data_IF_785239733908
#
_entry.id   IF_785239733908
#
_cell.length_a   1.000
_cell.length_b   1.000
_cell.length_c   1.000
_cell.angle_alpha   90.00
_cell.angle_beta   90.00
_cell.angle_gamma   90.00
#
_symmetry.space_group_name_H-M   'P 1'
#
loop_
_entity.id
_entity.type
_entity.pdbx_description
1 polymer ?
#
# COMPACT_ATOMS: atom_id res chain seq x y z
N UNK A 1 47.09 -13.23 -13.21
CA UNK A 1 46.25 -13.92 -13.01
C UNK A 1 46.42 -14.50 -11.32
N UNK A 2 45.87 -14.43 -10.21
CA UNK A 2 46.73 -15.40 -9.52
C UNK A 2 45.08 -16.03 -8.80
N UNK A 3 44.70 -17.10 -9.02
CA UNK A 3 43.95 -18.04 -8.37
C UNK A 3 43.80 -18.80 -7.20
N UNK A 4 43.17 -17.82 -6.52
CA UNK A 4 43.00 -17.80 -4.75
C UNK A 4 41.66 -18.26 -4.39
N UNK A 5 41.84 -20.06 -4.33
CA UNK A 5 40.89 -20.59 -3.88
C UNK A 5 40.40 -20.69 -2.65
N UNK A 6 39.08 -19.64 -2.09
CA UNK A 6 38.79 -19.35 -1.10
C UNK A 6 37.80 -20.98 -0.77
N UNK A 7 38.48 -21.67 0.52
CA UNK A 7 37.48 -22.60 0.75
C UNK A 7 36.54 -22.23 1.90
N UNK A 8 35.67 -22.86 1.35
CA UNK A 8 34.53 -22.86 2.42
C UNK A 8 34.43 -22.38 3.61
N UNK A 9 34.69 -21.57 4.35
CA UNK A 9 35.21 -20.41 5.60
C UNK A 9 35.95 -19.88 6.07
N UNK A 10 36.71 -19.33 4.58
CA UNK A 10 37.92 -18.30 4.93
C UNK A 10 37.58 -17.05 4.99
N UNK A 11 37.59 -16.06 5.86
CA UNK A 11 37.54 -14.78 6.55
C UNK A 11 38.67 -14.16 5.65
N UNK A 12 37.95 -12.94 4.92
CA UNK A 12 38.64 -12.25 4.04
C UNK A 12 39.76 -11.24 5.40
N UNK A 13 41.11 -11.33 4.97
CA UNK A 13 41.44 -10.95 5.82
C UNK A 13 42.46 -9.28 5.61
N UNK A 14 42.23 -8.02 6.85
CA UNK A 14 42.23 -7.29 6.74
C UNK A 14 43.48 -6.67 5.39
N UNK A 15 44.05 -7.22 4.97
CA UNK A 15 45.46 -6.65 4.09
C UNK A 15 44.88 -6.60 2.84
N UNK A 16 43.56 -7.41 3.09
CA UNK A 16 43.18 -7.74 0.85
C UNK A 16 42.12 -5.71 1.15
N UNK A 17 41.71 -5.79 2.12
CA UNK A 17 40.49 -4.58 1.98
C UNK A 17 41.57 -3.71 2.05
N UNK A 18 42.48 -3.42 2.63
CA UNK A 18 43.60 -2.17 3.02
C UNK A 18 44.08 -2.15 1.14
N UNK A 19 44.20 -3.27 0.05
CA UNK A 19 44.62 -3.07 -0.60
C UNK A 19 43.98 -2.86 -1.67
N UNK A 20 42.38 -2.90 -1.58
CA UNK A 20 41.33 -2.65 -2.39
C UNK A 20 41.00 -1.08 -2.01
N UNK A 21 41.25 -0.88 -1.17
CA UNK A 21 41.07 0.84 -0.61
C UNK A 21 41.61 1.54 -1.28
N UNK A 22 43.11 1.52 -1.49
CA UNK A 22 43.81 2.50 -2.47
C UNK A 22 44.04 2.29 -3.48
N UNK A 23 42.95 1.07 -4.23
CA UNK A 23 42.85 1.35 -5.48
C UNK A 23 42.01 2.16 -6.18
N UNK A 24 41.88 3.09 -7.02
CA UNK A 24 40.72 3.47 -7.05
C UNK A 24 39.82 3.23 -8.67
N UNK A 25 40.51 1.38 -8.70
CA UNK A 25 39.54 0.47 -9.47
C UNK A 25 39.55 -0.65 -8.78
N UNK A 26 39.62 -0.96 -7.57
CA UNK A 26 39.67 -1.82 -6.65
C UNK A 26 38.60 -2.53 -6.07
N UNK A 27 37.33 -1.19 -5.61
CA UNK A 27 36.04 -1.33 -5.42
C UNK A 27 35.13 -2.55 -6.97
N UNK A 28 35.49 -2.52 -7.32
CA UNK A 28 35.05 -3.06 -8.87
C UNK A 28 35.03 -4.49 -8.86
N UNK A 29 36.20 -5.19 -8.36
CA UNK A 29 36.86 -6.50 -8.26
C UNK A 29 36.25 -6.92 -6.57
N UNK A 30 35.98 -5.51 -5.75
CA UNK A 30 36.00 -6.31 -4.42
C UNK A 30 34.25 -6.59 -4.58
N UNK A 31 33.84 -5.93 -5.17
CA UNK A 31 31.94 -5.65 -5.44
C UNK A 31 31.72 -7.31 -6.33
N UNK A 32 32.75 -7.60 -7.02
CA UNK A 32 32.51 -9.05 -8.55
C UNK A 32 32.66 -10.28 -6.47
N UNK A 33 33.99 -10.56 -6.45
CA UNK A 33 34.13 -11.31 -5.17
C UNK A 33 33.01 -10.68 -4.30
N UNK A 34 31.98 -9.67 -3.91
CA UNK A 34 30.81 -9.94 -2.66
C UNK A 34 29.92 -10.85 -3.51
N UNK A 35 29.27 -9.76 -4.81
CA UNK A 35 28.22 -10.97 -5.34
C UNK A 35 28.20 -12.27 -5.58
N UNK A 36 29.58 -12.84 -5.86
CA UNK A 36 29.72 -14.13 -5.56
C UNK A 36 29.68 -15.04 -4.29
N UNK A 37 29.86 -14.16 -3.56
CA UNK A 37 29.46 -14.44 -2.03
C UNK A 37 28.49 -14.29 -1.66
N UNK A 38 26.85 -14.13 -2.76
CA UNK A 38 25.41 -13.97 -2.15
C UNK A 38 24.81 -15.28 -1.32
N UNK A 39 25.81 -16.11 -1.03
CA UNK A 39 25.48 -16.79 0.17
C UNK A 39 26.00 -17.21 1.27
N UNK A 40 26.82 -16.27 1.56
CA UNK A 40 27.04 -16.33 3.17
C UNK A 40 26.91 -14.91 3.45
N UNK A 41 26.78 -15.02 4.92
CA UNK A 41 26.99 -13.80 5.89
C UNK A 41 28.43 -13.12 5.88
N UNK A 42 28.33 -11.73 5.51
CA UNK A 42 29.78 -10.89 5.44
C UNK A 42 29.82 -10.67 6.47
N UNK A 43 30.74 -10.45 6.72
CA UNK A 43 31.15 -9.85 8.63
C UNK A 43 31.55 -8.65 8.18
N UNK A 44 30.93 -7.15 8.66
CA UNK A 44 31.42 -5.91 8.30
C UNK A 44 32.40 -5.55 9.24
N UNK A 45 33.73 -5.85 8.56
CA UNK A 45 34.88 -5.58 9.64
C UNK A 45 34.81 -3.58 9.56
N UNK A 46 35.61 -3.14 10.37
CA UNK A 46 36.37 -1.61 10.61
C UNK A 46 37.26 -1.34 9.37
N UNK A 47 38.09 -1.85 8.81
CA UNK A 47 38.71 -1.84 7.51
C UNK A 47 37.72 -2.10 5.87
N UNK A 48 36.64 -2.54 6.05
CA UNK A 48 35.74 -2.92 5.27
C UNK A 48 34.82 -1.59 4.64
N UNK A 49 34.19 -1.44 6.09
CA UNK A 49 33.42 0.04 6.19
C UNK A 49 34.55 1.24 5.35
N UNK A 50 35.68 0.94 5.50
CA UNK A 50 36.79 2.06 5.54
C UNK A 50 37.11 2.33 4.19
N UNK A 51 36.82 1.16 3.59
CA UNK A 51 37.09 0.84 2.03
C UNK A 51 36.23 1.38 1.22
N UNK A 52 34.72 1.03 2.09
CA UNK A 52 33.28 1.36 1.24
C UNK A 52 33.20 2.92 1.21
N UNK A 53 33.82 3.61 1.84
CA UNK A 53 33.53 5.01 2.33
C UNK A 53 34.24 5.82 1.24
N UNK A 54 35.52 5.34 0.51
CA UNK A 54 36.27 5.87 -0.56
C UNK A 54 35.85 5.94 -1.63
N UNK A 55 34.19 5.01 -1.97
CA UNK A 55 33.53 5.05 -3.62
C UNK A 55 32.37 5.13 -3.10
N UNK A 56 31.52 5.97 -4.16
CA UNK A 56 30.11 5.98 -4.08
C UNK A 56 29.20 4.65 -4.77
N UNK A 57 29.74 3.50 -5.18
CA UNK A 57 28.99 2.50 -5.64
C UNK A 57 29.27 1.75 -4.20
N UNK A 58 30.48 1.25 -3.55
CA UNK A 58 30.39 0.74 -2.75
C UNK A 58 30.27 1.12 -1.00
N UNK A 59 30.72 2.53 -1.00
CA UNK A 59 29.26 3.13 -0.47
C UNK A 59 27.74 2.53 0.15
N UNK A 60 27.14 2.49 -1.21
CA UNK A 60 25.24 2.37 -0.55
C UNK A 60 25.73 0.87 -0.51
N UNK A 61 25.80 0.18 -1.08
CA UNK A 61 26.32 -1.61 -1.13
C UNK A 61 26.20 -1.65 0.44
N UNK A 62 27.36 -0.61 1.38
CA UNK A 62 27.94 -1.50 2.54
C UNK A 62 26.97 -0.21 3.46
N UNK A 63 26.23 0.81 2.89
CA UNK A 63 25.19 1.48 3.99
C UNK A 63 24.19 0.24 4.07
N UNK A 64 23.95 -0.57 2.65
CA UNK A 64 22.71 -1.74 2.82
C UNK A 64 23.38 -2.74 3.42
N UNK A 65 24.18 -2.69 3.79
CA UNK A 65 24.49 -4.00 4.78
C UNK A 65 25.07 -3.86 5.79
N UNK A 66 25.49 -2.49 6.39
CA UNK A 66 25.03 -1.97 7.82
C UNK A 66 23.70 -1.99 8.12
N UNK A 67 23.00 -1.47 7.77
CA UNK A 67 21.68 -3.35 7.35
C UNK A 67 21.02 -3.62 8.43
N UNK A 68 20.40 -4.54 8.08
CA UNK A 68 19.82 -5.51 9.13
C UNK A 68 20.74 -6.08 10.27
N UNK A 69 22.23 -5.73 10.05
CA UNK A 69 22.70 -5.52 11.32
C UNK A 69 22.95 -4.97 12.58
N UNK A 70 22.38 -5.14 13.59
CA UNK A 70 21.73 -4.75 14.60
C UNK A 70 22.94 -3.87 15.19
N UNK A 71 24.41 -3.97 15.33
CA UNK A 71 25.07 -2.80 15.06
C UNK A 71 26.15 -2.36 13.90
N UNK A 72 26.00 -2.74 13.17
CA UNK A 72 26.04 -2.18 12.04
C UNK A 72 26.49 -0.66 11.28
N UNK A 73 25.00 -0.49 11.65
CA UNK A 73 24.58 1.10 11.45
C UNK A 73 25.36 1.66 12.64
N UNK A 74 25.85 1.52 13.71
CA UNK A 74 26.59 2.24 14.59
C UNK A 74 28.02 2.14 14.18
N UNK A 75 28.43 1.32 13.65
CA UNK A 75 30.35 1.24 13.40
C UNK A 75 29.81 2.33 12.37
N UNK A 76 29.24 2.14 11.17
CA UNK A 76 29.37 3.02 10.21
C UNK A 76 29.35 4.30 10.82
N UNK A 77 28.13 4.86 11.54
CA UNK A 77 28.35 6.24 12.06
C UNK A 77 29.70 6.25 13.02
N UNK A 78 30.24 5.82 13.42
CA UNK A 78 31.95 6.01 13.96
C UNK A 78 32.90 5.99 13.05
N UNK A 79 32.58 5.35 11.57
CA UNK A 79 33.82 5.74 10.80
C UNK A 79 33.22 6.93 9.81
N UNK A 80 31.80 7.37 9.92
CA UNK A 80 31.40 8.74 9.39
C UNK A 80 31.76 9.96 10.20
N UNK A 81 31.86 9.68 11.55
CA UNK A 81 32.42 10.60 12.16
C UNK A 81 34.01 10.84 12.39
N UNK A 82 34.68 9.77 11.52
CA UNK A 82 36.42 9.51 11.21
C UNK A 82 36.75 10.58 10.05
N UNK A 83 35.09 10.40 8.99
CA UNK A 83 35.52 10.79 8.10
C UNK A 83 35.18 11.93 7.48
N UNK A 84 35.85 13.45 7.88
CA UNK A 84 35.21 14.57 7.78
C UNK A 84 34.57 15.14 6.37
N UNK A 85 34.89 14.67 5.37
CA UNK A 85 34.39 14.55 3.99
C UNK A 85 33.49 13.63 3.68
N UNK A 86 32.89 13.29 3.81
CA UNK A 86 31.49 12.35 3.37
C UNK A 86 30.26 13.40 2.45
N UNK A 87 30.68 13.42 1.03
CA UNK A 87 29.49 14.12 0.22
C UNK A 87 28.29 13.29 0.36
N UNK A 88 27.79 13.56 1.21
CA UNK A 88 26.03 13.34 1.42
C UNK A 88 25.27 13.46 0.41
N UNK A 89 24.63 12.47 -0.66
CA UNK A 89 23.52 12.69 -1.61
C UNK A 89 22.24 12.16 -1.37
N UNK A 90 21.75 12.37 -2.17
CA UNK A 90 19.95 11.95 -2.41
C UNK A 90 19.87 10.39 -2.28
N UNK A 91 20.27 9.84 -2.57
CA UNK A 91 20.29 8.42 -2.47
C UNK A 91 20.27 7.65 -1.36
N UNK A 92 21.91 8.11 -0.70
CA UNK A 92 22.17 7.92 -0.05
C UNK A 92 20.85 8.07 1.42
N UNK A 93 20.21 9.15 1.26
CA UNK A 93 18.83 9.70 1.88
C UNK A 93 18.09 8.51 1.91
N UNK A 94 17.79 8.56 0.46
CA UNK A 94 17.08 6.91 0.50
C UNK A 94 16.94 6.10 0.70
N UNK A 95 18.44 5.52 0.70
CA UNK A 95 18.77 3.96 1.24
C UNK A 95 18.35 4.52 3.11
N UNK A 96 18.25 5.73 3.65
CA UNK A 96 19.16 5.85 4.89
C UNK A 96 17.27 6.18 5.26
N UNK A 97 16.11 5.81 4.37
CA UNK A 97 14.91 6.55 4.87
C UNK A 97 14.06 4.72 5.70
N UNK A 98 14.94 3.87 5.73
CA UNK A 98 14.89 2.67 6.64
C UNK A 98 14.96 2.84 8.21
N UNK A 99 16.25 3.10 8.18
CA UNK A 99 16.51 3.75 10.17
C UNK A 99 16.35 4.94 10.32
N UNK A 100 15.26 6.04 11.29
CA UNK A 100 15.77 7.04 11.51
C UNK A 100 16.52 8.05 12.13
N UNK A 101 17.80 6.82 12.79
CA UNK A 101 19.04 7.59 13.63
C UNK A 101 20.38 7.82 12.34
N UNK A 102 20.44 6.88 11.17
CA UNK A 102 21.01 7.11 10.40
C UNK A 102 20.90 8.42 9.28
N UNK A 103 19.29 8.57 8.98
CA UNK A 103 18.86 9.48 8.32
C UNK A 103 19.10 10.87 9.38
N UNK A 104 18.96 10.43 10.59
CA UNK A 104 19.08 11.98 11.42
C UNK A 104 20.70 12.57 11.13
N UNK A 105 21.46 11.42 11.49
CA UNK A 105 22.87 11.77 11.31
C UNK A 105 22.95 12.21 9.68
N UNK A 106 22.89 11.95 8.77
CA UNK A 106 23.39 12.23 7.41
C UNK A 106 22.88 13.85 7.58
N UNK A 107 21.08 13.96 7.43
CA UNK A 107 21.12 15.42 8.19
C UNK A 107 21.67 16.46 8.61
N UNK A 108 22.21 15.89 9.68
CA UNK A 108 23.15 16.65 11.02
C UNK A 108 24.64 16.93 9.99
N UNK A 109 24.92 16.09 9.10
CA UNK A 109 26.30 16.13 8.39
C UNK A 109 25.99 16.59 7.13
N UNK A 110 25.28 17.59 6.81
CA UNK A 110 24.88 18.75 5.65
C UNK A 110 23.86 17.75 4.58
N UNK A 111 22.73 16.74 5.06
CA UNK A 111 22.08 16.20 3.99
C UNK A 111 20.78 16.74 4.14
N UNK A 112 20.51 17.90 4.72
CA UNK A 112 19.37 18.64 5.05
C UNK A 112 19.28 19.33 3.57
N UNK A 113 20.45 19.92 2.70
CA UNK A 113 20.36 20.36 1.36
C UNK A 113 20.02 19.90 0.31
N UNK A 114 19.85 18.34 0.76
CA UNK A 114 19.74 16.89 -0.44
C UNK A 114 18.21 16.65 -0.02
N UNK A 115 17.35 17.34 1.05
CA UNK A 115 16.07 16.18 1.29
C UNK A 115 15.00 16.90 -0.21
N UNK A 116 14.74 16.20 -1.25
CA UNK A 116 14.23 16.81 -1.93
C UNK A 116 12.65 15.54 -1.84
N UNK A 117 11.64 16.15 -2.78
CA UNK A 117 10.44 15.64 -2.94
C UNK A 117 10.86 13.88 -2.98
N UNK A 118 11.68 12.89 -4.24
CA UNK A 118 12.35 12.27 -4.38
C UNK A 118 12.42 11.43 -3.10
N UNK A 119 13.33 12.00 -2.24
CA UNK A 119 13.82 11.15 -0.89
C UNK A 119 12.62 11.19 -0.13
N UNK A 120 11.46 12.05 0.24
CA UNK A 120 10.52 11.96 0.91
C UNK A 120 9.04 10.70 0.38
N UNK A 121 9.16 10.53 -1.09
CA UNK A 121 8.36 9.90 -1.35
C UNK A 121 8.75 8.54 -0.99
N UNK A 122 10.48 8.38 -1.60
CA UNK A 122 10.69 7.03 -1.09
C UNK A 122 10.37 6.55 0.26
N UNK A 123 10.92 7.66 1.11
CA UNK A 123 10.31 7.33 2.69
C UNK A 123 8.85 6.82 3.16
N UNK A 124 7.80 7.73 2.61
CA UNK A 124 6.75 7.55 2.66
C UNK A 124 6.13 6.38 2.00
N UNK A 125 6.74 5.71 0.62
CA UNK A 125 6.83 4.15 0.32
C UNK A 125 6.67 3.31 1.17
N UNK A 126 7.41 3.52 2.03
CA UNK A 126 8.52 2.35 3.06
C UNK A 126 7.25 2.27 4.17
N UNK A 127 7.20 0.78 5.03
CA UNK A 127 6.36 0.60 5.46
C UNK A 127 6.62 1.07 7.03
N UNK A 128 8.19 1.43 7.45
CA UNK A 128 8.05 2.01 7.94
C UNK A 128 8.20 3.62 8.02
N UNK A 129 7.45 4.02 7.87
CA UNK A 129 7.28 5.89 7.35
C UNK A 129 7.07 6.61 8.42
N UNK A 130 6.46 6.28 9.46
CA UNK A 130 5.99 6.93 10.60
C UNK A 130 7.29 7.80 11.57
N UNK A 131 8.44 6.71 11.64
CA UNK A 131 9.46 8.10 12.25
C UNK A 131 10.39 8.70 11.11
N UNK A 132 10.82 8.20 10.11
CA UNK A 132 11.44 9.09 9.31
C UNK A 132 11.35 10.04 8.38
N UNK A 133 9.41 10.07 8.46
CA UNK A 133 9.20 11.27 7.63
C UNK A 133 8.85 12.49 8.07
N UNK A 134 8.64 12.31 9.83
CA UNK A 134 8.89 13.48 10.56
C UNK A 134 10.00 14.24 10.27
N UNK A 135 11.11 13.38 10.44
CA UNK A 135 12.82 13.72 10.03
C UNK A 135 12.92 14.33 9.63
N UNK A 136 12.33 13.79 8.23
CA UNK A 136 12.85 14.77 6.93
C UNK A 136 12.01 16.67 6.97
N UNK A 137 10.79 16.00 7.72
CA UNK A 137 9.77 17.43 7.28
C UNK A 137 10.35 18.37 8.46
N UNK A 138 11.36 18.04 9.48
CA UNK A 138 11.94 19.15 10.45
C UNK A 138 13.18 19.52 10.61
N UNK A 139 13.88 18.31 9.46
CA UNK A 139 15.16 19.00 9.37
C UNK A 139 15.09 20.02 8.17
N UNK A 140 13.84 20.50 7.22
CA UNK A 140 13.69 21.51 6.33
C UNK A 140 13.29 22.62 7.08
N UNK A 141 14.01 23.17 8.29
CA UNK A 141 14.19 24.52 8.34
C UNK A 141 14.49 25.88 7.64
N UNK A 142 14.73 25.44 6.71
CA UNK A 142 14.38 26.10 5.12
C UNK A 142 12.85 26.13 4.37
N UNK A 143 11.96 26.84 5.09
CA UNK A 143 10.51 27.03 4.49
C UNK A 143 10.84 26.78 2.98
N UNK A 144 9.47 25.87 2.32
CA UNK A 144 9.65 25.73 0.91
C UNK A 144 10.17 24.81 0.20
N UNK A 145 11.71 24.28 0.75
CA UNK A 145 12.24 22.87 -0.02
C UNK A 145 11.83 21.80 -0.12
N UNK A 146 10.83 20.83 0.65
CA UNK A 146 10.56 20.01 0.83
C UNK A 146 9.06 20.22 0.36
N UNK A 147 8.88 19.79 -1.10
CA UNK A 147 7.75 19.67 -1.73
C UNK A 147 6.54 18.88 -1.58
N UNK A 148 5.96 18.93 -0.90
CA UNK A 148 4.73 17.51 -0.34
C UNK A 148 3.83 17.85 -1.46
N UNK A 149 3.54 16.44 -2.31
CA UNK A 149 2.84 16.70 -3.44
C UNK A 149 1.67 15.62 -3.33
N UNK A 150 0.56 15.81 -4.02
CA UNK A 150 -0.66 13.94 -3.73
C UNK A 150 0.68 13.01 -3.69
N UNK A 151 0.88 12.51 -4.83
CA UNK A 151 1.93 11.07 -4.66
C UNK A 151 2.45 11.03 -3.05
N UNK A 152 3.19 12.10 -2.21
CA UNK A 152 3.50 11.31 -0.81
C UNK A 152 2.63 11.69 -0.25
N UNK A 153 1.46 11.91 0.20
CA UNK A 153 0.31 12.32 0.45
C UNK A 153 -0.40 10.66 0.55
N UNK A 154 -0.70 10.01 -1.17
CA UNK A 154 -1.22 9.48 -1.21
C UNK A 154 -0.14 7.93 -0.57
N UNK A 155 1.22 8.17 -0.70
CA UNK A 155 1.95 7.13 -0.19
C UNK A 155 1.74 7.34 1.07
N UNK A 156 1.49 7.92 1.99
CA UNK A 156 1.24 8.33 3.34
C UNK A 156 0.29 7.86 4.14
N UNK A 157 -0.84 7.73 2.98
CA UNK A 157 -2.50 7.90 3.54
C UNK A 157 -2.61 6.34 3.43
N UNK A 158 -1.76 5.69 2.06
CA UNK A 158 -2.20 4.33 2.03
C UNK A 158 -1.33 3.36 2.83
N UNK A 159 0.01 3.72 3.72
CA UNK A 159 0.70 3.19 4.53
C UNK A 159 0.04 2.78 5.77
N UNK A 160 -0.12 1.13 5.96
CA UNK A 160 -1.06 0.37 6.70
C UNK A 160 -1.19 0.81 8.45
N UNK A 161 0.05 1.32 9.14
CA UNK A 161 0.22 2.30 9.90
C UNK A 161 -0.34 4.06 10.19
N UNK A 162 -1.17 4.04 10.82
CA UNK A 162 -1.42 5.56 11.26
C UNK A 162 -0.23 5.86 12.70
N UNK A 163 0.68 7.10 12.10
CA UNK A 163 1.36 7.71 13.30
C UNK A 163 1.93 8.94 13.46
N UNK A 164 3.17 9.11 13.73
CA UNK A 164 3.19 10.73 13.64
C UNK A 164 3.98 11.31 11.82
N UNK A 165 3.90 10.29 10.90
CA UNK A 165 3.72 10.46 9.65
C UNK A 165 3.14 11.44 8.95
N UNK A 166 1.38 10.39 9.21
CA UNK A 166 0.13 11.01 8.99
C UNK A 166 -0.29 12.84 9.72
N UNK A 167 -0.13 13.10 10.59
CA UNK A 167 -0.09 13.83 11.22
C UNK A 167 0.78 15.44 10.75
N UNK A 168 2.29 15.03 10.71
CA UNK A 168 3.53 15.67 10.66
C UNK A 168 3.45 16.33 9.07
N UNK A 169 2.56 15.61 8.14
CA UNK A 169 2.50 15.57 6.97
C UNK A 169 1.22 16.58 6.70
N UNK A 170 0.75 16.51 7.80
CA UNK A 170 -0.94 17.01 7.43
C UNK A 170 -1.34 18.46 8.03
N UNK A 171 -0.20 18.70 8.53
CA UNK A 171 0.05 20.22 9.64
C UNK A 171 0.88 20.82 8.39
N UNK A 172 1.54 20.39 7.97
CA UNK A 172 2.49 21.25 6.73
C UNK A 172 1.50 21.01 5.65
N UNK A 173 0.67 20.90 4.88
CA UNK A 173 -0.14 20.50 4.15
C UNK A 173 -1.71 21.62 4.27
N UNK A 174 -1.93 22.35 2.40
CA UNK A 174 -3.07 23.11 2.49
C UNK A 174 -4.47 22.23 2.70
N UNK A 175 -5.54 22.92 2.78
CA UNK A 175 -6.87 22.09 2.10
C UNK A 175 -6.60 21.72 0.63
N UNK A 176 -5.97 22.94 -0.07
CA UNK A 176 -6.05 22.41 -1.49
C UNK A 176 -5.55 21.24 -1.88
N UNK A 177 -4.25 21.17 -1.93
CA UNK A 177 -3.78 19.86 -1.83
C UNK A 177 -4.46 18.07 -1.31
N UNK A 178 -5.52 18.54 -0.24
CA UNK A 178 -6.01 17.29 -0.09
C UNK A 178 -7.50 16.83 -1.03
N UNK A 179 -6.91 16.16 -2.18
CA UNK A 179 -7.44 15.72 -3.42
C UNK A 179 -8.43 14.72 -3.37
N UNK A 180 -9.45 14.52 -3.65
CA UNK A 180 -10.15 12.69 -3.91
C UNK A 180 -9.04 12.03 -3.95
N UNK A 181 -7.72 11.70 -4.55
CA UNK A 181 -6.88 10.54 -4.30
C UNK A 181 -6.46 10.57 -2.94
N UNK A 182 -5.86 11.68 -1.78
CA UNK A 182 -5.79 11.18 -0.73
C UNK A 182 -6.95 10.88 0.11
N UNK A 183 -8.15 11.16 -0.21
CA UNK A 183 -9.14 10.81 0.45
C UNK A 183 -9.32 9.55 0.04
N UNK A 184 -9.41 9.14 -0.99
CA UNK A 184 -9.29 7.85 -1.29
C UNK A 184 -8.05 6.54 -1.12
N UNK A 185 -6.90 7.03 -0.76
CA UNK A 185 -5.63 6.04 0.13
C UNK A 185 -6.14 6.39 1.66
N UNK A 186 -6.67 6.86 1.88
CA UNK A 186 -7.44 7.15 3.72
C UNK A 186 -8.19 6.48 3.74
N UNK A 187 -8.99 6.53 2.95
CA UNK A 187 -10.30 5.48 3.07
C UNK A 187 -9.79 4.25 2.91
N UNK A 188 -9.25 3.77 2.25
CA UNK A 188 -8.28 2.35 1.68
C UNK A 188 -7.68 1.74 2.99
N UNK A 189 -7.42 2.42 3.65
CA UNK A 189 -6.24 2.55 5.01
C UNK A 189 -6.93 0.90 5.79
N UNK A 190 -5.97 0.07 5.94
CA UNK A 190 -6.71 -0.89 6.54
C UNK A 190 -6.82 -1.05 8.13
N UNK A 191 -5.87 -0.41 8.62
CA UNK A 191 -6.08 -0.20 10.05
C UNK A 191 -6.56 0.98 10.83
N UNK A 192 -6.63 2.02 10.03
CA UNK A 192 -6.83 3.64 10.96
C UNK A 192 -7.64 4.76 9.76
N UNK A 193 -8.35 3.69 8.46
CA UNK A 193 -8.98 4.42 8.08
C UNK A 193 -10.05 6.06 8.31
N UNK A 194 -10.72 5.19 9.39
CA UNK A 194 -11.91 6.28 9.84
C UNK A 194 -11.03 7.86 10.62
N UNK A 195 -10.19 7.29 11.42
CA UNK A 195 -9.08 8.53 12.39
C UNK A 195 -8.72 9.28 11.06
N UNK A 196 -7.96 8.82 10.17
CA UNK A 196 -7.57 9.58 8.85
C UNK A 196 -8.24 10.48 8.37
N UNK A 197 -9.57 9.89 7.85
CA UNK A 197 -10.29 10.56 7.04
C UNK A 197 -11.83 11.74 7.84
N UNK A 198 -11.84 11.03 9.62
CA UNK A 198 -11.85 12.34 10.45
C UNK A 198 -11.07 12.99 10.30
N UNK A 199 -9.61 13.30 10.38
CA UNK A 199 -8.90 14.30 10.39
C UNK A 199 -9.00 15.59 8.98
N UNK A 200 -8.84 14.76 8.01
CA UNK A 200 -9.13 15.31 6.75
C UNK A 200 -10.11 15.83 6.80
N UNK A 201 -11.68 15.32 7.13
CA UNK A 201 -12.69 15.80 7.28
C UNK A 201 -12.60 17.58 7.99
N UNK A 202 -11.94 17.20 9.03
CA UNK A 202 -11.59 18.37 9.61
C UNK A 202 -11.29 19.62 9.40
N UNK A 203 -10.00 19.61 8.40
CA UNK A 203 -9.52 20.59 7.46
C UNK A 203 -10.26 20.35 6.43
N UNK A 204 -10.96 20.39 5.22
CA UNK A 204 -11.63 20.13 4.20
C UNK A 204 -12.65 20.53 4.29
N UNK A 205 -13.61 19.92 5.73
CA UNK A 205 -14.44 20.65 5.82
C UNK A 205 -15.40 19.23 5.30
N UNK A 206 -16.72 18.52 5.23
CA UNK A 206 -17.41 16.93 4.97
C UNK A 206 -18.16 17.12 3.68
N UNK A 207 -17.39 18.15 2.78
CA UNK A 207 -18.10 18.15 1.77
C UNK A 207 -17.87 17.15 0.06
N UNK A 208 -16.73 16.77 0.59
CA UNK A 208 -15.43 16.02 -0.41
C UNK A 208 -15.91 14.38 -1.11
N UNK A 209 -16.87 14.06 -0.58
CA UNK A 209 -17.02 12.09 -0.51
C UNK A 209 -17.17 12.07 -1.67
N UNK A 210 -16.73 11.33 -2.81
CA UNK A 210 -17.15 11.06 -3.90
C UNK A 210 -17.00 9.35 -4.30
N UNK A 211 -17.55 8.77 -5.35
CA UNK A 211 -17.82 7.70 -5.58
C UNK A 211 -16.95 6.91 -5.42
N UNK A 212 -15.40 7.33 -5.58
CA UNK A 212 -14.08 6.78 -5.46
C UNK A 212 -13.80 6.62 -4.02
N UNK A 213 -13.92 7.84 -3.43
CA UNK A 213 -13.88 7.39 -1.65
C UNK A 213 -14.80 6.31 -1.38
N UNK A 214 -16.12 6.16 -1.68
CA UNK A 214 -16.62 4.71 -1.22
C UNK A 214 -16.00 3.85 -1.86
N UNK A 215 -15.61 3.38 -2.85
CA UNK A 215 -15.03 2.42 -3.64
C UNK A 215 -13.78 2.07 -2.70
N UNK A 216 -13.15 3.28 -2.26
CA UNK A 216 -12.02 2.86 -1.71
C UNK A 216 -12.33 2.30 -0.11
N UNK A 217 -13.13 2.74 0.87
CA UNK A 217 -13.91 2.38 1.71
C UNK A 217 -14.12 1.32 2.08
N UNK A 218 -15.74 0.58 1.15
CA UNK A 218 -16.18 -0.70 0.79
C UNK A 218 -14.95 -1.71 0.64
N UNK A 219 -14.08 -1.42 -0.42
CA UNK A 219 -12.77 -2.58 -0.22
C UNK A 219 -11.71 -2.75 1.07
N UNK A 220 -12.44 -1.98 2.40
CA UNK A 220 -11.21 -1.85 2.89
C UNK A 220 -11.87 -3.25 4.14
N UNK A 221 -10.83 -4.20 4.35
CA UNK A 221 -11.75 -5.21 5.47
C UNK A 221 -11.56 -4.48 6.62
N UNK A 222 -12.30 -5.23 7.57
CA UNK A 222 -12.48 -4.72 8.97
C UNK A 222 -13.09 -2.76 8.97
N UNK A 223 -12.59 -2.11 8.02
CA UNK A 223 -12.87 -0.74 8.67
C UNK A 223 -13.91 -0.27 7.77
N UNK A 224 -14.17 -0.97 6.45
CA UNK A 224 -15.17 -0.11 5.13
C UNK A 224 -16.68 0.26 6.02
N UNK A 225 -16.90 -0.70 6.97
CA UNK A 225 -18.42 -0.24 7.25
C UNK A 225 -18.71 0.71 8.09
N UNK A 226 -17.30 0.50 8.90
CA UNK A 226 -17.46 1.89 9.95
C UNK A 226 -16.90 3.49 9.39
N UNK A 227 -16.75 3.34 7.90
CA UNK A 227 -16.45 4.55 6.81
C UNK A 227 -17.81 4.62 6.64
N UNK A 228 -19.00 4.01 6.10
CA UNK A 228 -19.70 4.13 5.72
C UNK A 228 -20.83 4.35 6.48
N UNK A 229 -20.88 4.09 7.99
CA UNK A 229 -21.48 4.51 8.76
C UNK A 229 -21.06 6.33 8.90
N UNK A 230 -19.60 6.62 9.26
CA UNK A 230 -19.47 7.66 9.23
C UNK A 230 -19.72 8.81 8.23
N UNK A 231 -19.60 8.37 7.23
CA UNK A 231 -20.35 9.44 6.24
C UNK A 231 -21.85 9.79 5.70
N UNK A 232 -22.24 8.72 6.63
CA UNK A 232 -23.85 9.16 6.63
C UNK A 232 -23.97 10.08 7.91
N UNK A 233 -23.40 9.75 9.05
CA UNK A 233 -23.63 11.13 10.43
C UNK A 233 -23.31 12.42 9.86
N UNK A 234 -21.98 12.14 8.75
CA UNK A 234 -21.86 13.43 8.68
C UNK A 234 -22.65 14.31 7.21
N UNK A 235 -23.52 13.46 7.30
CA UNK A 235 -24.89 14.36 7.09
C UNK A 235 -24.78 14.17 5.17
N UNK A 236 -23.57 13.43 4.59
CA UNK A 236 -23.56 13.99 3.06
C UNK A 236 -24.63 12.62 2.32
N UNK A 237 -24.50 11.73 2.55
CA UNK A 237 -24.95 10.24 2.52
C UNK A 237 -26.37 10.29 2.59
N UNK A 238 -27.05 10.93 3.83
CA UNK A 238 -28.51 11.15 3.63
C UNK A 238 -29.08 12.72 2.48
N UNK A 239 -28.26 12.95 1.68
CA UNK A 239 -28.49 14.02 0.84
C UNK A 239 -28.38 13.56 -0.64
N UNK A 240 -27.57 13.15 -0.81
CA UNK A 240 -26.70 12.28 -1.72
C UNK A 240 -26.60 10.94 -1.52
N UNK A 241 -26.78 9.96 -1.31
CA UNK A 241 -26.27 8.68 -0.74
C UNK A 241 -26.83 8.33 -2.19
N UNK A 242 -27.98 7.76 -2.61
CA UNK A 242 -28.56 7.20 -3.62
C UNK A 242 -27.29 7.88 -5.41
N UNK A 243 -26.60 8.97 -4.90
CA UNK A 243 -25.96 9.51 -6.49
C UNK A 243 -24.44 9.12 -6.19
N UNK A 244 -24.31 8.57 -4.88
CA UNK A 244 -22.83 8.29 -4.81
C UNK A 244 -22.81 6.37 -4.54
N UNK A 245 -23.71 5.92 -4.15
CA UNK A 245 -23.69 4.78 -4.31
C UNK A 245 -24.03 3.89 -5.20
N UNK A 246 -23.87 3.92 -6.46
CA UNK A 246 -23.44 3.43 -7.93
C UNK A 246 -23.77 1.70 -7.84
N UNK A 247 -23.91 1.71 -9.00
CA UNK A 247 -24.15 0.34 -9.31
C UNK A 247 -22.35 -0.21 -9.56
N UNK A 248 -21.39 0.50 -10.03
CA UNK A 248 -20.10 0.40 -9.70
C UNK A 248 -19.42 0.25 -8.17
N UNK A 249 -19.92 1.16 -7.23
CA UNK A 249 -19.75 0.46 -5.63
C UNK A 249 -20.19 -0.55 -5.53
N UNK A 250 -21.78 -0.86 -5.76
CA UNK A 250 -21.42 -2.49 -5.69
C UNK A 250 -21.17 -3.34 -6.11
N UNK A 251 -20.40 -3.35 -7.58
CA UNK A 251 -19.30 -4.30 -8.13
C UNK A 251 -17.98 -4.64 -7.17
N UNK A 252 -17.50 -3.26 -6.56
CA UNK A 252 -16.55 -2.73 -6.16
C UNK A 252 -16.58 -3.37 -4.62
N UNK A 253 -17.64 -3.34 -4.78
CA UNK A 253 -18.14 -4.71 -2.85
C UNK A 253 -17.63 -5.79 -3.08
N UNK A 254 -18.37 -5.96 -4.60
CA UNK A 254 -18.50 -7.93 -4.70
C UNK A 254 -17.06 -8.22 -4.98
N UNK A 255 -16.65 -7.30 -5.89
CA UNK A 255 -15.16 -7.52 -6.59
C UNK A 255 -14.01 -7.61 -5.45
N UNK A 256 -13.59 -6.78 -4.71
CA UNK A 256 -12.54 -6.09 -3.25
C UNK A 256 -12.93 -7.18 -1.92
N UNK A 257 -14.16 -7.70 -1.54
CA UNK A 257 -14.48 -7.70 -0.57
C UNK A 257 -14.97 -9.51 -0.22
N UNK A 258 -14.15 -10.45 -0.95
CA UNK A 258 -14.68 -12.01 -0.84
C UNK A 258 -15.89 -12.16 0.67
N UNK A 259 -15.23 -12.27 1.72
CA UNK A 259 -15.73 -12.71 3.18
C UNK A 259 -16.39 -11.96 3.23
N UNK A 260 -16.50 -10.65 2.96
CA UNK A 260 -17.54 -9.31 3.77
C UNK A 260 -18.43 -8.96 3.10
N UNK A 261 -18.35 -9.26 1.35
CA UNK A 261 -19.10 -8.29 0.74
C UNK A 261 -20.93 -8.42 0.95
N UNK A 262 -21.16 -9.68 1.24
CA UNK A 262 -22.57 -9.94 1.45
C UNK A 262 -23.50 -9.04 2.29
N UNK A 263 -21.98 -8.72 3.32
CA UNK A 263 -22.23 -7.99 5.09
C UNK A 263 -22.71 -6.59 4.73
N UNK A 264 -21.73 -6.28 3.67
CA UNK A 264 -21.60 -4.67 3.20
C UNK A 264 -22.52 -4.53 2.13
N UNK A 265 -22.89 -5.48 1.08
CA UNK A 265 -24.49 -5.12 0.50
C UNK A 265 -25.56 -5.09 1.26
N UNK A 266 -25.95 -6.27 1.92
CA UNK A 266 -26.84 -5.77 3.21
C UNK A 266 -26.96 -4.84 3.91
N UNK A 267 -26.01 -4.52 4.32
CA UNK A 267 -26.18 -3.10 4.95
C UNK A 267 -26.80 -1.73 3.67
N UNK A 268 -26.05 -2.07 2.35
CA UNK A 268 -26.37 -0.94 1.47
C UNK A 268 -27.67 -0.92 1.42
N UNK A 269 -28.27 -2.27 0.71
CA UNK A 269 -29.95 -2.31 0.86
C UNK A 269 -30.90 -1.99 2.11
N UNK A 270 -30.43 -2.26 3.45
CA UNK A 270 -30.72 -2.39 4.11
C UNK A 270 -31.43 -0.74 4.95
N UNK A 271 -30.14 0.03 4.31
CA UNK A 271 -29.93 1.57 4.35
C UNK A 271 -30.54 2.29 3.05
N UNK A 272 -31.33 1.70 2.16
CA UNK A 272 -31.91 1.79 1.05
C UNK A 272 -31.31 3.09 -0.37
N UNK A 273 -29.99 2.99 -0.10
CA UNK A 273 -29.25 3.38 -1.40
C UNK A 273 -29.62 3.08 -2.79
N UNK A 274 -30.44 2.03 -2.44
CA UNK A 274 -30.44 1.71 -3.96
C UNK A 274 -31.77 0.85 -3.91
N UNK A 275 -32.67 1.19 -5.46
CA UNK A 275 -34.03 0.76 -5.46
C UNK A 275 -34.36 -0.46 -6.38
N UNK A 276 -33.32 -0.89 -7.51
CA UNK A 276 -33.01 -1.55 -8.66
C UNK A 276 -31.45 -2.02 -8.09
N UNK A 277 -31.64 -3.19 -8.35
CA UNK A 277 -29.91 -4.02 -8.70
C UNK A 277 -30.19 -4.34 -9.95
N UNK A 278 -29.06 -3.51 -10.52
CA UNK A 278 -28.69 -3.59 -12.08
C UNK A 278 -28.31 -4.96 -12.71
N UNK A 279 -29.09 -5.65 -13.81
CA UNK A 279 -28.43 -6.89 -14.20
C UNK A 279 -26.64 -7.11 -14.04
N UNK A 280 -25.80 -6.51 -14.33
CA UNK A 280 -24.50 -6.38 -14.37
C UNK A 280 -23.57 -6.84 -12.86
N UNK A 281 -24.48 -6.58 -11.69
CA UNK A 281 -24.53 -6.26 -10.42
C UNK A 281 -24.44 -7.89 -10.23
N UNK A 282 -25.78 -8.71 -10.81
CA UNK A 282 -26.16 -9.52 -10.77
C UNK A 282 -25.22 -10.75 -11.31
N UNK A 283 -24.86 -10.40 -12.55
CA UNK A 283 -23.83 -11.44 -13.12
C UNK A 283 -22.50 -10.96 -12.53
N UNK A 284 -21.91 -10.34 -11.42
CA UNK A 284 -20.79 -9.74 -10.92
C UNK A 284 -20.98 -10.88 -9.57
N UNK A 285 -22.08 -10.70 -9.35
CA UNK A 285 -22.42 -11.94 -8.07
C UNK A 285 -22.46 -12.85 -8.26
N UNK A 286 -22.88 -13.55 -9.44
CA UNK A 286 -23.12 -14.75 -10.23
C UNK A 286 -21.29 -15.51 -10.65
N UNK A 287 -20.57 -14.63 -10.59
CA UNK A 287 -19.26 -14.65 -11.48
C UNK A 287 -18.10 -14.72 -9.59
N UNK A 288 -18.63 -14.64 -8.65
CA UNK A 288 -17.44 -15.24 -7.69
C UNK A 288 -17.90 -16.37 -6.97
N UNK A 289 -16.71 -17.00 -6.95
CA UNK A 289 -16.34 -17.97 -6.42
C UNK A 289 -16.98 -19.06 -5.17
N UNK A 290 -16.27 -18.56 -3.95
CA UNK A 290 -17.07 -19.54 -2.95
C UNK A 290 -17.77 -18.43 -2.49
N UNK A 291 -18.10 -17.46 -2.63
CA UNK A 291 -19.17 -15.99 -2.46
C UNK A 291 -20.67 -15.99 -3.01
N UNK A 292 -20.76 -16.53 -4.46
CA UNK A 292 -21.57 -16.32 -5.06
C UNK A 292 -23.32 -16.55 -4.49
N UNK A 293 -23.00 -17.52 -3.79
CA UNK A 293 -24.56 -18.39 -3.00
C UNK A 293 -24.75 -17.01 -2.08
N UNK A 294 -23.57 -16.92 -1.46
CA UNK A 294 -24.02 -15.43 0.51
C UNK A 294 -24.59 -14.26 -0.11
N UNK A 295 -23.61 -13.73 -1.69
CA UNK A 295 -24.28 -12.53 -2.35
C UNK A 295 -25.32 -12.56 -2.85
N UNK A 296 -25.89 -13.45 -3.72
CA UNK A 296 -26.86 -13.63 -4.33
C UNK A 296 -28.30 -13.78 -3.83
N UNK A 297 -27.77 -14.34 -2.47
CA UNK A 297 -28.79 -14.84 -1.11
C UNK A 297 -28.98 -13.50 -0.59
N UNK A 298 -28.13 -12.63 -0.71
CA UNK A 298 -28.41 -11.03 -0.09
C UNK A 298 -29.25 -9.98 -1.38
N UNK A 299 -28.80 -9.99 -2.23
CA UNK A 299 -29.18 -9.93 -3.39
C UNK A 299 -30.81 -10.36 -3.84
N UNK A 300 -31.60 -11.52 -3.69
CA UNK A 300 -32.53 -12.00 -3.38
C UNK A 300 -33.59 -11.31 -2.42
N UNK A 301 -33.13 -11.47 -1.13
CA UNK A 301 -33.71 -11.62 0.14
C UNK A 301 -33.97 -10.41 0.84
N UNK A 302 -33.56 -8.97 -0.05
CA UNK A 302 -33.67 -7.80 0.64
C UNK A 302 -34.82 -7.11 0.16
N UNK A 303 -35.66 -7.75 -0.79
CA UNK A 303 -36.68 -6.89 -1.16
C UNK A 303 -36.47 -5.67 -2.52
N UNK A 304 -35.29 -5.56 -2.64
CA UNK A 304 -35.17 -4.80 -4.01
C UNK A 304 -35.01 -5.68 -4.77
N UNK A 305 -35.72 -4.61 -6.01
CA UNK A 305 -36.10 -5.10 -7.32
C UNK A 305 -34.85 -5.92 -8.18
N UNK A 306 -34.59 -6.61 -8.79
CA UNK A 306 -33.06 -7.49 -9.15
C UNK A 306 -33.80 -7.76 -10.53
N UNK A 307 -33.15 -7.48 -11.34
CA UNK A 307 -32.80 -7.89 -13.09
C UNK A 307 -32.05 -9.50 -13.15
N UNK A 308 -32.71 -10.55 -12.96
CA UNK A 308 -32.22 -11.76 -13.04
C UNK A 308 -33.03 -12.41 -14.42
N UNK A 309 -31.75 -12.42 -15.61
CA UNK A 309 -31.59 -12.57 -16.79
C UNK A 309 -31.18 -14.21 -17.33
N UNK A 310 -30.87 -14.71 -18.64
CA UNK A 310 -30.19 -15.58 -18.73
C UNK A 310 -28.98 -15.66 -18.67
N UNK A 311 -28.58 -14.73 -18.93
CA UNK A 311 -27.02 -13.95 -18.81
C UNK A 311 -26.58 -14.34 -17.13
N UNK A 312 -27.27 -13.76 -16.52
CA UNK A 312 -27.24 -14.66 -15.03
C UNK A 312 -27.11 -15.94 -14.91
N UNK A 313 -28.03 -16.29 -15.26
CA UNK A 313 -28.27 -17.93 -14.67
C UNK A 313 -27.15 -18.53 -15.73
N UNK A 314 -26.70 -18.30 -16.73
CA UNK A 314 -25.82 -19.10 -17.26
C UNK A 314 -23.94 -18.55 -16.77
N UNK A 315 -23.99 -17.28 -16.09
CA UNK A 315 -22.71 -17.08 -15.45
C UNK A 315 -22.89 -17.85 -14.19
N UNK A 316 -24.05 -18.33 -13.51
CA UNK A 316 -24.52 -19.22 -12.49
C UNK A 316 -23.84 -20.57 -12.97
N UNK A 317 -24.51 -20.62 -14.79
CA UNK A 317 -23.75 -22.35 -14.45
C UNK A 317 -22.39 -22.52 -15.13
N UNK A 318 -21.98 -22.01 -15.40
CA UNK A 318 -19.94 -21.48 -15.70
C UNK A 318 -19.21 -21.41 -14.26
N UNK A 319 -20.08 -21.19 -13.27
CA UNK A 319 -19.35 -21.31 -11.51
C UNK A 319 -19.07 -22.22 -11.25
N UNK A 320 -18.03 -23.32 -11.04
CA UNK A 320 -18.03 -24.51 -11.22
C UNK A 320 -17.70 -24.51 -9.58
N UNK A 321 -17.32 -23.66 -8.16
CA UNK A 321 -17.72 -23.62 -7.34
C UNK A 321 -18.66 -23.98 -6.24
N UNK A 322 -19.57 -22.91 -7.00
CA UNK A 322 -21.39 -22.95 -6.63
C UNK A 322 -22.09 -22.93 -7.05
N UNK A 323 -22.09 -23.52 -8.57
CA UNK A 323 -22.71 -24.10 -9.40
C UNK A 323 -24.52 -25.01 -9.10
N UNK A 324 -24.04 -25.50 -8.06
CA UNK A 324 -25.48 -26.28 -7.89
C UNK A 324 -26.44 -25.52 -7.29
N UNK A 325 -26.23 -25.39 -6.03
CA UNK A 325 -26.72 -24.37 -4.95
C UNK A 325 -27.44 -23.07 -5.75
N UNK A 326 -26.63 -22.28 -6.96
CA UNK A 326 -26.56 -21.16 -7.14
C UNK A 326 -27.34 -21.46 -8.31
N UNK A 327 -27.40 -22.21 -8.90
CA UNK A 327 -28.66 -22.29 -9.88
C UNK A 327 -29.87 -22.60 -9.49
N UNK A 328 -29.82 -23.31 -8.12
CA UNK A 328 -31.13 -24.19 -7.69
C UNK A 328 -31.56 -22.80 -7.24
N UNK A 329 -30.73 -21.71 -6.85
CA UNK A 329 -31.95 -20.42 -6.30
C UNK A 329 -32.35 -19.88 -7.41
N UNK A 330 -31.75 -19.31 -8.66
CA UNK A 330 -32.14 -18.74 -9.34
C UNK A 330 -33.06 -19.26 -10.46
N UNK A 331 -32.71 -20.63 -10.54
CA UNK A 331 -34.11 -21.29 -10.87
C UNK A 331 -35.32 -21.52 -10.43
N UNK A 332 -35.31 -21.59 -9.26
CA UNK A 332 -36.30 -21.30 -8.29
C UNK A 332 -37.33 -19.64 -8.70
N UNK A 333 -35.97 -18.66 -8.28
CA UNK A 333 -36.86 -17.25 -8.75
C UNK A 333 -37.40 -17.08 -10.36
N UNK A 334 -36.56 -17.53 -11.07
CA UNK A 334 -37.08 -17.54 -12.37
C UNK A 334 -38.16 -18.24 -12.73
N UNK A 335 -39.12 -19.78 -11.96
CA UNK A 335 -39.98 -20.02 -12.27
C UNK A 335 -41.23 -19.20 -11.43
N UNK A 336 -40.65 -18.35 -10.36
CA UNK A 336 -41.91 -17.89 -9.69
C UNK A 336 -42.00 -16.67 -10.59
N UNK A 337 -41.27 -15.93 -10.56
CA UNK A 337 -41.49 -14.65 -12.45
C UNK A 337 -41.82 -15.22 -13.32
N UNK A 338 -42.08 -16.28 -14.02
CA UNK A 338 -42.02 -16.56 -15.29
C UNK A 338 -41.15 -16.10 -16.65
N UNK A 339 -39.86 -16.13 -15.98
CA UNK A 339 -38.86 -15.25 -16.85
C UNK A 339 -38.25 -16.67 -17.94
N UNK A 340 -38.38 -16.40 -18.99
CA UNK A 340 -38.16 -17.26 -20.08
C UNK A 340 -36.94 -18.10 -20.27
N UNK A 341 -36.05 -18.77 -20.16
CA UNK A 341 -35.17 -19.28 -20.46
C UNK A 341 -34.60 -20.10 -21.71
N UNK A 342 -33.59 -20.03 -22.43
CA UNK A 342 -33.93 -20.54 -23.73
C UNK A 342 -32.95 -22.33 -24.12
N UNK A 343 -32.25 -21.98 -22.79
CA UNK A 343 -31.75 -23.49 -22.18
C UNK A 343 -32.35 -24.22 -20.91
N UNK A 344 -32.06 -25.25 -20.69
CA UNK A 344 -32.28 -26.34 -19.48
C UNK A 344 -30.80 -26.37 -18.63
N UNK A 345 -31.00 -25.20 -17.94
CA UNK A 345 -29.96 -25.49 -17.12
C UNK A 345 -29.98 -26.29 -15.87
N UNK A 346 -30.90 -27.71 -15.89
CA UNK A 346 -30.94 -28.21 -14.50
C UNK A 346 -30.78 -29.71 -15.77
N UNK A 347 -30.02 -29.66 -16.89
CA UNK A 347 -29.27 -31.00 -17.00
C UNK A 347 -28.36 -30.49 -17.38
N UNK A 348 -27.17 -31.67 -16.77
CA UNK A 348 -26.07 -31.40 -16.67
C UNK A 348 -25.46 -32.12 -17.75
N UNK A 349 -24.69 -31.38 -18.90
CA UNK A 349 -24.25 -31.90 -19.90
C UNK A 349 -22.85 -32.73 -19.59
N UNK A 350 -22.40 -33.91 -19.45
CA UNK A 350 -22.13 -34.90 -18.99
C UNK A 350 -20.74 -35.24 -19.91
#
# INVERSE_FOLDING_TARGET
>A
MLKVSLDHGATISDSVFDSAAHMSSGGEALLKELEDLVGTRIECTEDLLVAAASNSDSQLLILREAADHPDGYKRLMLLLDKQGDLEITSKMLKESGYWPEMLQLLLERGGRTKVMEEVLLATARHWNCNEPVPVLLSAGENVNYVMITEEVLVAVMGNLDYGNAVQSIIDRTSPVDLTNKVLEAAAGNRKNAKEMIQMLFDRLGKARITEGVVKAAVGNFGSGMHLLALFEEQVFLRRSGSEVVTDEVLKAVIDNNESAASGTLAEIFRRGYQKKIPEQVAISAAACEFQAIHIMKVLLEQGVDIEITEEVVKTAAENEECREELLKMLLERCAEENIPLSVDYRVEDK
#
